data_IF_351718750416
#
_entry.id   IF_351718750416
#
_cell.length_a   1.000
_cell.length_b   1.000
_cell.length_c   1.000
_cell.angle_alpha   90.00
_cell.angle_beta   90.00
_cell.angle_gamma   90.00
#
_symmetry.space_group_name_H-M   'P 1'
#
loop_
_entity.id
_entity.type
_entity.pdbx_description
1 polymer ?
#
# COMPACT_ATOMS: atom_id res chain seq x y z
N UNK A 1 1.14 -14.89 1.69
CA UNK A 1 0.95 -14.13 2.89
C UNK A 1 0.13 -12.92 2.70
N UNK A 2 0.33 -12.41 1.51
CA UNK A 2 -0.62 -11.43 1.36
C UNK A 2 -1.79 -11.18 0.61
N UNK A 3 -1.86 -12.48 -0.11
CA UNK A 3 -3.35 -12.75 -0.25
C UNK A 3 -4.40 -13.11 0.11
N UNK A 4 -3.70 -13.73 1.72
CA UNK A 4 -4.81 -13.99 2.65
C UNK A 4 -4.96 -12.65 3.72
N UNK A 5 -4.55 -11.84 3.44
CA UNK A 5 -5.00 -10.86 4.44
C UNK A 5 -5.44 -9.85 3.35
N UNK A 6 -5.48 -9.65 2.12
CA UNK A 6 -6.35 -9.15 1.40
C UNK A 6 -7.85 -9.64 0.84
N UNK A 7 -8.12 -11.10 1.07
CA UNK A 7 -9.25 -11.62 1.35
C UNK A 7 -9.56 -11.54 2.66
N UNK A 8 -9.05 -11.42 3.52
CA UNK A 8 -9.72 -10.81 5.10
C UNK A 8 -9.79 -9.17 4.97
N UNK A 9 -9.31 -8.36 4.45
CA UNK A 9 -9.91 -7.07 4.24
C UNK A 9 -11.20 -7.65 3.65
N UNK A 10 -11.40 -8.15 2.11
CA UNK A 10 -12.71 -8.14 1.93
C UNK A 10 -13.62 -8.67 3.02
N UNK A 11 -13.59 -9.62 3.56
CA UNK A 11 -14.41 -10.15 4.46
C UNK A 11 -14.60 -9.50 5.87
N UNK A 12 -13.76 -8.41 5.82
CA UNK A 12 -13.98 -7.60 7.21
C UNK A 12 -14.99 -6.27 6.42
N UNK A 13 -14.71 -5.71 5.49
CA UNK A 13 -15.54 -5.22 4.34
C UNK A 13 -17.46 -5.19 4.55
N UNK A 14 -17.38 -6.74 4.24
CA UNK A 14 -18.75 -7.30 4.31
C UNK A 14 -18.96 -7.11 5.76
N UNK A 15 -18.36 -7.34 6.89
CA UNK A 15 -19.17 -7.27 8.56
C UNK A 15 -18.80 -5.76 8.77
N UNK A 16 -18.38 -4.84 8.38
CA UNK A 16 -18.46 -3.97 9.07
C UNK A 16 -18.32 -2.58 8.12
N UNK A 17 -18.79 -2.70 7.16
CA UNK A 17 -18.95 -1.76 6.13
C UNK A 17 -20.11 -1.73 5.32
N UNK A 18 -20.33 -3.12 4.36
CA UNK A 18 -21.78 -3.14 3.28
C UNK A 18 -22.82 -2.62 3.76
N UNK A 19 -23.76 -3.22 4.66
CA UNK A 19 -24.71 -3.03 5.69
C UNK A 19 -24.98 -1.78 6.57
N UNK A 20 -24.13 -1.17 6.65
CA UNK A 20 -23.51 -0.11 7.53
C UNK A 20 -23.84 1.45 6.59
N UNK A 21 -24.74 2.16 6.92
CA UNK A 21 -24.82 3.40 5.39
C UNK A 21 -23.98 4.88 6.41
N UNK A 22 -23.59 4.70 7.63
CA UNK A 22 -22.56 5.80 7.78
C UNK A 22 -21.32 5.06 7.41
N UNK A 23 -20.63 3.73 7.58
CA UNK A 23 -19.69 3.52 7.22
C UNK A 23 -19.44 3.52 5.84
N UNK A 24 -20.51 2.99 4.74
CA UNK A 24 -20.68 3.02 3.75
C UNK A 24 -20.26 4.48 2.80
N UNK A 25 -21.05 4.99 3.48
CA UNK A 25 -20.61 6.25 3.23
C UNK A 25 -19.05 7.08 3.40
N UNK A 26 -18.96 6.77 4.85
CA UNK A 26 -17.17 7.28 5.25
C UNK A 26 -16.55 6.29 4.05
N UNK A 27 -16.53 5.00 3.86
CA UNK A 27 -15.99 4.05 3.09
C UNK A 27 -15.67 5.07 1.10
N UNK A 28 -17.13 5.48 1.04
CA UNK A 28 -16.85 6.14 -0.36
C UNK A 28 -16.86 7.33 -0.51
N UNK A 29 -16.58 8.01 0.36
CA UNK A 29 -15.60 9.06 0.77
C UNK A 29 -14.24 9.05 0.45
N UNK A 30 -13.77 8.19 0.97
CA UNK A 30 -12.04 7.47 1.39
C UNK A 30 -11.93 7.12 0.01
N UNK A 31 -12.41 5.39 -0.21
CA UNK A 31 -11.74 5.15 -1.61
C UNK A 31 -12.78 5.22 -2.75
N UNK A 32 -13.87 5.49 -2.98
CA UNK A 32 -14.59 6.30 -3.87
C UNK A 32 -16.12 5.23 -4.07
N UNK A 33 -16.30 5.43 -5.12
CA UNK A 33 -18.12 4.12 -5.17
C UNK A 33 -17.82 3.17 -5.41
N UNK A 34 -18.04 2.11 -4.98
CA UNK A 34 -18.05 0.94 -5.49
C UNK A 34 -19.01 -0.25 -5.89
N UNK A 35 -19.85 0.57 -6.25
CA UNK A 35 -21.58 0.44 -6.96
C UNK A 35 -20.41 0.28 -8.81
N UNK A 36 -19.34 0.93 -9.04
CA UNK A 36 -18.85 0.29 -10.56
C UNK A 36 -19.14 -0.64 -10.40
N UNK A 37 -18.95 -1.15 -11.93
CA UNK A 37 -19.88 -2.97 -12.48
C UNK A 37 -17.75 -3.38 -12.01
N UNK A 38 -17.94 -4.12 -11.43
CA UNK A 38 -16.36 -4.87 -10.53
C UNK A 38 -16.23 -5.15 -12.18
N UNK A 39 -16.45 -6.43 -12.52
CA UNK A 39 -15.95 -7.33 -13.97
C UNK A 39 -15.33 -6.12 -14.56
N UNK A 40 -16.02 -4.92 -15.18
CA UNK A 40 -16.12 -3.93 -15.93
C UNK A 40 -14.71 -3.11 -15.52
N UNK A 41 -14.47 -2.86 -14.43
CA UNK A 41 -13.49 -2.31 -13.54
C UNK A 41 -12.02 -3.08 -13.69
N UNK A 42 -12.41 -4.41 -13.15
CA UNK A 42 -11.27 -4.97 -13.76
C UNK A 42 -10.94 -5.07 -14.95
N UNK A 43 -11.47 -5.21 -16.04
CA UNK A 43 -11.10 -5.48 -17.48
C UNK A 43 -10.79 -3.95 -17.75
N UNK A 44 -10.91 -2.91 -17.42
CA UNK A 44 -10.21 -1.73 -17.75
C UNK A 44 -9.06 -1.78 -17.50
N UNK A 45 -8.79 -1.96 -15.90
CA UNK A 45 -7.56 -2.59 -15.63
C UNK A 45 -6.41 -3.21 -16.20
N UNK A 46 -6.94 -4.52 -16.24
CA UNK A 46 -6.08 -5.40 -17.11
C UNK A 46 -5.96 -4.82 -18.53
N UNK A 47 -6.39 -4.45 -19.18
CA UNK A 47 -6.68 -3.43 -20.47
C UNK A 47 -5.28 -2.55 -20.64
N UNK A 48 -5.17 -1.72 -19.52
CA UNK A 48 -4.72 -0.18 -19.66
C UNK A 48 -3.40 0.09 -18.24
N UNK A 49 -3.66 -1.13 -17.49
CA UNK A 49 -3.06 -0.75 -15.93
C UNK A 49 -3.34 0.57 -15.05
N UNK A 50 -2.73 0.44 -14.11
CA UNK A 50 -2.55 1.65 -13.40
C UNK A 50 -2.05 3.21 -14.39
N UNK A 51 -2.68 4.63 -13.80
CA UNK A 51 -2.24 5.39 -14.38
C UNK A 51 -1.02 5.54 -13.59
N UNK A 52 0.36 6.27 -14.33
CA UNK A 52 1.81 6.47 -13.94
C UNK A 52 2.13 6.89 -12.61
N UNK A 53 1.13 7.80 -12.33
CA UNK A 53 1.46 8.23 -10.78
C UNK A 53 0.34 7.75 -9.68
N UNK A 54 -0.28 6.52 -9.71
CA UNK A 54 -0.82 5.52 -8.77
C UNK A 54 -0.10 5.60 -6.93
N UNK A 55 0.99 5.72 -7.28
CA UNK A 55 1.75 5.55 -5.75
C UNK A 55 1.59 7.21 -4.74
N UNK A 56 0.81 8.17 -5.57
CA UNK A 56 0.97 9.00 -4.84
C UNK A 56 -0.87 9.11 -3.92
N UNK A 57 -1.45 7.92 -4.83
CA UNK A 57 -3.15 7.95 -3.67
C UNK A 57 -3.15 6.30 -3.41
N UNK A 58 -2.58 5.26 -4.00
CA UNK A 58 -2.70 3.85 -3.53
C UNK A 58 -1.31 2.79 -2.91
N UNK A 59 -1.89 2.40 -2.55
CA UNK A 59 -0.85 1.13 -2.06
C UNK A 59 -0.29 0.43 -2.98
N UNK A 60 -0.82 0.05 -3.91
CA UNK A 60 -0.66 -1.14 -4.80
C UNK A 60 -1.34 -0.41 -6.01
N UNK A 61 -0.33 -0.78 -7.53
CA UNK A 61 -0.96 -0.45 -8.71
C UNK A 61 -2.62 -1.26 -8.86
N UNK A 62 -2.75 -1.92 -8.50
CA UNK A 62 -3.90 -2.78 -8.22
C UNK A 62 -5.13 -2.15 -7.58
N UNK A 63 -4.81 -2.26 -6.49
CA UNK A 63 -5.73 -1.00 -6.00
C UNK A 63 -6.72 0.32 -6.64
N UNK A 64 -5.43 0.46 -7.29
CA UNK A 64 -6.34 1.29 -8.78
C UNK A 64 -7.37 1.07 -9.42
N UNK A 65 -7.57 -0.45 -9.26
CA UNK A 65 -8.32 -1.55 -10.04
C UNK A 65 -9.79 -1.02 -10.17
N UNK A 66 -10.02 -1.06 -8.47
CA UNK A 66 -11.75 -1.21 -8.29
C UNK A 66 -11.26 -0.07 -6.53
N UNK A 67 -12.59 0.44 -5.71
CA UNK A 67 -12.55 0.92 -4.32
C UNK A 67 -12.52 -0.19 -3.57
N UNK A 68 -13.28 -1.81 -3.66
CA UNK A 68 -13.68 -2.26 -3.02
C UNK A 68 -11.84 -3.11 -3.18
N UNK A 69 -11.39 -3.23 -4.50
CA UNK A 69 -9.56 -3.53 -4.12
C UNK A 69 -9.49 -2.97 -3.18
N UNK A 70 -9.32 -1.06 -3.07
CA UNK A 70 -8.54 -0.20 -2.48
C UNK A 70 -8.45 -1.02 -1.08
N UNK A 71 -9.51 -0.66 -0.87
CA UNK A 71 -9.75 -1.02 0.38
C UNK A 71 -9.15 -2.49 1.19
N UNK A 72 -9.47 -3.60 0.44
CA UNK A 72 -8.64 -5.05 0.91
C UNK A 72 -7.15 -4.72 0.50
N UNK A 73 -6.70 -4.27 -0.57
CA UNK A 73 -5.13 -4.17 -0.45
C UNK A 73 -4.59 -3.23 0.67
N UNK A 74 -5.65 -2.17 0.54
CA UNK A 74 -5.27 -1.33 2.72
C UNK A 74 -5.49 -1.77 3.61
N UNK A 75 -6.30 -2.20 3.89
CA UNK A 75 -6.27 -3.22 5.08
C UNK A 75 -5.34 -3.89 5.14
N UNK A 76 -5.12 -4.89 3.79
CA UNK A 76 -3.92 -5.98 3.75
C UNK A 76 -2.62 -5.42 4.33
N UNK A 77 -2.36 -4.44 3.87
CA UNK A 77 -0.98 -3.75 4.25
C UNK A 77 -1.08 -2.96 5.67
N UNK A 78 -2.31 -2.78 6.26
CA UNK A 78 -2.44 -2.65 8.09
C UNK A 78 -1.44 -3.52 8.75
N UNK A 79 -2.54 -4.98 7.97
CA UNK A 79 -2.31 -5.70 8.98
C UNK A 79 -0.69 -6.22 8.33
N UNK A 80 -0.35 -5.95 7.40
CA UNK A 80 1.11 -6.24 7.77
C UNK A 80 2.10 -5.88 8.31
N UNK A 81 2.13 -4.17 8.49
CA UNK A 81 2.65 -3.51 9.24
C UNK A 81 2.55 -3.46 10.74
N UNK A 82 1.15 -3.89 11.48
CA UNK A 82 0.93 -4.71 12.53
C UNK A 82 1.82 -5.67 12.73
N UNK A 83 1.44 -6.84 11.93
CA UNK A 83 2.18 -8.12 12.12
C UNK A 83 4.15 -7.92 12.79
N UNK A 84 3.91 -6.49 11.59
CA UNK A 84 6.08 -6.62 11.62
C UNK A 84 6.32 -5.77 12.76
N UNK A 85 5.59 -4.75 13.65
CA UNK A 85 5.50 -4.10 14.79
C UNK A 85 5.20 -5.40 15.87
N UNK A 86 4.32 -6.10 15.72
CA UNK A 86 3.93 -7.28 16.74
C UNK A 86 5.11 -8.15 17.05
N UNK A 87 5.98 -8.55 16.20
CA UNK A 87 7.27 -9.40 15.48
C UNK A 87 8.25 -8.55 16.42
N UNK A 88 8.45 -6.94 16.23
CA UNK A 88 9.45 -5.99 16.92
C UNK A 88 9.52 -6.05 18.29
N UNK A 89 8.08 -6.35 18.77
CA UNK A 89 7.63 -6.02 20.00
C UNK A 89 8.48 -7.62 20.75
N UNK A 90 7.97 -8.71 20.40
CA UNK A 90 7.83 -10.48 20.66
C UNK A 90 9.46 -10.14 20.78
N UNK A 91 10.33 -10.05 19.65
CA UNK A 91 11.85 -9.87 19.85
C UNK A 91 13.12 -8.77 20.64
N UNK A 92 11.72 -8.17 20.89
CA UNK A 92 12.34 -6.83 21.96
C UNK A 92 13.39 -6.33 21.36
N UNK A 93 13.45 -6.24 20.08
CA UNK A 93 13.88 -5.16 19.14
C UNK A 93 13.97 -3.27 19.14
N UNK A 94 14.89 -3.04 19.50
CA UNK A 94 14.54 -1.14 19.93
C UNK A 94 14.44 -0.59 18.22
N UNK A 95 13.01 -0.03 18.75
CA UNK A 95 12.78 1.02 17.10
C UNK A 95 13.62 1.69 16.60
N UNK A 96 14.50 2.31 18.01
CA UNK A 96 15.68 3.58 17.77
C UNK A 96 16.79 2.71 16.84
N UNK A 97 16.78 1.24 16.28
CA UNK A 97 17.75 0.85 15.40
C UNK A 97 17.39 0.52 13.98
N UNK A 98 16.36 1.33 13.70
CA UNK A 98 16.54 1.34 12.00
C UNK A 98 16.61 2.77 11.43
N UNK A 99 17.80 3.25 12.48
CA UNK A 99 18.61 4.62 11.54
C UNK A 99 18.91 3.62 10.47
N UNK A 100 18.49 4.23 9.01
CA UNK A 100 18.58 4.07 8.14
C UNK A 100 20.25 3.71 7.49
N UNK A 101 20.61 2.50 6.98
CA UNK A 101 21.39 2.05 7.13
C UNK A 101 22.13 2.99 5.95
N UNK A 102 22.82 3.93 5.88
CA UNK A 102 23.39 4.87 5.46
C UNK A 102 23.93 4.13 3.74
N UNK A 103 23.15 4.64 2.89
CA UNK A 103 23.25 3.82 1.91
C UNK A 103 25.01 3.87 1.63
N UNK A 104 26.10 5.03 1.76
CA UNK A 104 27.42 5.38 2.04
C UNK A 104 28.07 3.99 2.70
N UNK A 105 27.18 3.47 3.47
CA UNK A 105 28.33 1.91 4.50
C UNK A 105 28.73 0.97 4.22
N UNK A 106 28.10 0.88 2.66
CA UNK A 106 28.71 -0.34 1.57
C UNK A 106 30.29 0.34 2.03
N UNK A 107 31.21 -0.88 2.03
CA UNK A 107 32.92 -0.56 1.37
C UNK A 107 32.68 -0.61 0.03
N UNK A 108 32.95 0.72 -0.34
CA UNK A 108 33.34 0.95 -2.19
C UNK A 108 34.21 -0.05 -2.59
N UNK A 109 34.12 -1.25 -2.75
CA UNK A 109 34.77 -1.78 -3.44
C UNK A 109 35.45 -0.82 -4.90
N UNK A 110 36.42 -0.86 -4.89
CA UNK A 110 37.44 0.04 -5.75
C UNK A 110 37.08 -0.84 -7.35
N UNK A 111 36.09 0.08 -7.93
CA UNK A 111 36.65 0.46 -9.70
C UNK A 111 36.09 1.31 -10.11
N UNK A 112 36.67 2.33 -11.05
CA UNK A 112 36.38 3.43 -11.16
C UNK A 112 35.38 3.69 -12.62
N UNK A 113 34.92 5.14 -12.50
CA UNK A 113 34.53 5.45 -13.91
C UNK A 113 33.00 5.84 -14.18
N UNK A 114 32.87 7.29 -14.22
CA UNK A 114 31.43 7.19 -15.12
C UNK A 114 30.31 8.09 -14.20
N UNK A 115 30.18 9.20 -14.80
CA UNK A 115 28.79 10.20 -14.56
C UNK A 115 27.73 9.69 -14.57
N UNK A 116 26.64 10.25 -13.40
CA UNK A 116 25.55 9.60 -13.83
C UNK A 116 24.53 10.18 -12.84
N UNK A 117 23.82 11.51 -12.65
CA UNK A 117 22.93 12.00 -12.09
C UNK A 117 22.63 12.20 -10.59
N UNK A 118 22.45 13.33 -10.16
CA UNK A 118 21.61 13.75 -9.07
C UNK A 118 20.24 13.41 -8.94
N UNK A 119 19.53 12.53 -8.64
CA UNK A 119 18.41 11.94 -7.84
C UNK A 119 17.67 12.87 -6.98
N UNK A 120 16.93 13.97 -6.58
CA UNK A 120 16.22 14.47 -6.03
C UNK A 120 15.25 13.47 -5.21
N UNK A 121 15.11 13.47 -3.84
CA UNK A 121 14.36 12.47 -3.65
C UNK A 121 13.27 12.71 -3.07
N UNK A 122 12.39 12.81 -3.29
CA UNK A 122 10.95 14.05 -3.14
C UNK A 122 10.17 13.44 -1.78
N UNK A 123 10.07 13.58 -0.30
CA UNK A 123 9.54 12.77 0.64
C UNK A 123 8.33 11.84 0.95
N UNK A 124 8.59 10.99 1.84
CA UNK A 124 7.61 10.15 2.00
C UNK A 124 6.22 11.37 2.93
N UNK A 125 5.55 11.93 2.08
CA UNK A 125 4.10 12.23 2.12
C UNK A 125 3.08 10.96 2.24
N UNK A 126 2.40 10.85 4.09
CA UNK A 126 1.15 10.21 3.88
C UNK A 126 0.74 9.01 3.09
N UNK A 127 0.95 8.02 3.36
CA UNK A 127 0.52 6.92 3.01
C UNK A 127 -0.99 6.24 4.07
N UNK A 128 -1.25 6.94 4.36
CA UNK A 128 -2.68 6.65 5.26
C UNK A 128 -3.66 8.01 4.99
N UNK A 129 -4.40 8.01 4.08
CA UNK A 129 -5.32 8.35 3.27
C UNK A 129 -6.59 8.84 4.81
#
# INVERSE_FOLDING_TARGET
LGHFRHELGHYYWDRLIRDDPQRLAAFRALFGDERAGYEQALTAYYANGAAPDWQQGHISAYATSHPWEDWAETFAHYLHITDTLEMVHALNFPLGRLETVDANALPRGDTGGDRGKQYEFHGFHSVFR
#
